data_IF_152638587358
#
_entry.id   IF_152638587358
#
_cell.length_a   1.000
_cell.length_b   1.000
_cell.length_c   1.000
_cell.angle_alpha   90.00
_cell.angle_beta   90.00
_cell.angle_gamma   90.00
#
_symmetry.space_group_name_H-M   'P 1'
#
loop_
_entity.id
_entity.type
_entity.pdbx_description
1 polymer ?
#
# COMPACT_ATOMS: atom_id res chain seq x y z
N UNK A 1 1.65 15.35 -19.81
CA UNK A 1 2.83 15.51 -21.15
C UNK A 1 4.30 14.50 -20.55
N UNK A 2 4.29 14.78 -18.80
CA UNK A 2 5.48 14.34 -18.57
C UNK A 2 5.46 13.12 -18.73
N UNK A 3 4.39 12.01 -17.79
CA UNK A 3 3.87 10.44 -18.22
C UNK A 3 4.35 9.92 -19.36
N UNK A 4 3.87 10.67 -20.51
CA UNK A 4 3.52 10.31 -21.90
C UNK A 4 4.76 10.02 -22.35
N UNK A 5 5.94 11.62 -22.50
CA UNK A 5 7.30 11.11 -22.71
C UNK A 5 7.52 10.27 -22.06
N UNK A 6 8.48 9.80 -20.78
CA UNK A 6 8.50 8.92 -19.90
C UNK A 6 8.32 7.25 -20.82
N UNK A 7 6.92 7.16 -20.93
CA UNK A 7 6.48 5.75 -21.61
C UNK A 7 7.04 6.02 -22.86
N UNK A 8 7.32 6.91 -23.91
CA UNK A 8 7.61 7.10 -25.07
C UNK A 8 8.93 7.13 -24.98
N UNK A 9 9.78 7.20 -24.03
CA UNK A 9 11.62 7.03 -23.81
C UNK A 9 11.72 5.54 -23.48
N UNK A 10 10.55 4.63 -22.89
CA UNK A 10 10.74 3.08 -22.55
C UNK A 10 10.75 2.48 -23.88
N UNK A 11 10.16 3.03 -25.37
CA UNK A 11 10.33 2.31 -26.68
C UNK A 11 11.60 2.21 -26.81
N UNK A 12 12.74 2.81 -26.81
CA UNK A 12 13.89 2.12 -26.61
C UNK A 12 14.53 0.99 -25.83
N UNK A 13 14.11 0.53 -25.34
CA UNK A 13 14.44 -0.23 -24.13
C UNK A 13 14.68 -1.73 -24.91
N UNK A 14 15.47 -1.98 -25.41
CA UNK A 14 16.10 -3.32 -25.99
C UNK A 14 15.10 -4.76 -25.35
N UNK A 15 14.56 -5.10 -26.27
CA UNK A 15 13.43 -6.20 -26.29
C UNK A 15 14.35 -8.01 -26.29
N UNK A 16 14.29 -8.38 -25.45
CA UNK A 16 15.16 -9.81 -24.76
C UNK A 16 15.54 -10.59 -26.45
N UNK A 17 16.49 -11.30 -26.44
CA UNK A 17 16.84 -11.69 -28.03
C UNK A 17 15.91 -13.22 -27.49
N UNK A 18 16.05 -13.58 -26.91
CA UNK A 18 15.83 -15.20 -26.46
C UNK A 18 14.46 -15.17 -25.36
N UNK A 19 13.66 -15.84 -25.58
CA UNK A 19 12.05 -16.21 -24.74
C UNK A 19 12.60 -16.36 -23.26
N UNK A 20 13.64 -15.98 -22.92
CA UNK A 20 13.89 -16.14 -21.42
C UNK A 20 14.25 -14.53 -20.90
N UNK A 21 13.34 -14.10 -20.33
CA UNK A 21 13.57 -12.69 -19.62
C UNK A 21 14.66 -12.58 -18.65
N UNK A 22 15.38 -11.97 -18.55
CA UNK A 22 16.01 -11.27 -17.51
C UNK A 22 15.19 -11.71 -16.20
N UNK A 23 15.64 -11.91 -15.38
CA UNK A 23 15.27 -12.51 -13.78
C UNK A 23 15.88 -11.38 -12.85
N UNK A 24 15.77 -10.43 -12.12
CA UNK A 24 16.03 -9.48 -11.70
C UNK A 24 15.54 -9.30 -10.05
N UNK A 25 16.37 -9.41 -9.50
CA UNK A 25 15.92 -9.48 -7.37
C UNK A 25 15.23 -8.77 -6.88
N UNK A 26 15.84 -7.30 -7.87
CA UNK A 26 14.63 -5.80 -7.57
C UNK A 26 14.99 -4.91 -8.46
N UNK A 27 13.37 -4.72 -8.86
CA UNK A 27 13.44 -3.42 -9.59
C UNK A 27 13.65 -2.14 -8.82
N UNK A 28 13.95 -0.69 -9.11
CA UNK A 28 13.70 0.36 -8.20
C UNK A 28 13.12 1.55 -9.17
N UNK A 29 11.98 1.94 -8.95
CA UNK A 29 11.94 3.23 -9.71
C UNK A 29 11.57 4.94 -8.79
N UNK A 30 12.89 5.40 -8.83
CA UNK A 30 12.85 6.64 -8.52
C UNK A 30 12.34 7.67 -9.06
N UNK A 31 11.02 8.61 -8.84
CA UNK A 31 10.42 9.83 -9.63
C UNK A 31 11.14 11.25 -8.85
N UNK A 32 11.42 11.65 -9.99
CA UNK A 32 12.29 13.14 -9.19
C UNK A 32 11.03 14.09 -8.81
N UNK A 33 11.09 14.34 -8.00
CA UNK A 33 9.77 15.25 -7.15
C UNK A 33 9.56 16.53 -7.99
N UNK A 34 10.89 17.02 -8.88
CA UNK A 34 11.19 18.11 -9.36
C UNK A 34 9.72 18.14 -11.00
N UNK A 35 9.41 16.86 -11.25
CA UNK A 35 8.68 16.46 -12.23
C UNK A 35 7.26 16.95 -11.99
N UNK A 36 6.50 16.84 -11.33
CA UNK A 36 5.38 17.69 -10.61
C UNK A 36 5.08 19.04 -10.16
N UNK A 37 6.41 19.59 -9.75
CA UNK A 37 6.95 21.07 -9.69
C UNK A 37 6.56 22.34 -10.53
N UNK A 38 6.25 21.73 -11.78
CA UNK A 38 6.15 22.46 -12.52
C UNK A 38 5.09 22.29 -13.89
N UNK A 39 3.83 21.40 -13.76
CA UNK A 39 2.93 21.11 -14.54
C UNK A 39 1.35 21.45 -13.57
N UNK A 40 0.41 21.90 -14.41
CA UNK A 40 -1.16 21.61 -13.96
C UNK A 40 -0.94 20.56 -13.39
N UNK A 41 -1.66 20.78 -12.42
CA UNK A 41 -2.30 19.22 -11.45
C UNK A 41 -2.29 18.40 -12.69
N UNK A 42 -1.95 17.28 -12.09
CA UNK A 42 -1.94 15.92 -12.72
C UNK A 42 -3.14 15.20 -12.99
N UNK A 43 -3.99 15.09 -14.23
CA UNK A 43 -5.40 14.98 -14.59
C UNK A 43 -5.45 13.45 -13.85
N UNK A 44 -6.68 13.16 -13.66
CA UNK A 44 -6.85 11.90 -12.65
C UNK A 44 -6.61 10.70 -13.90
N UNK A 45 -5.70 9.59 -13.67
CA UNK A 45 -5.66 8.68 -14.54
C UNK A 45 -6.76 7.75 -14.98
N UNK A 46 -7.35 7.40 -13.73
CA UNK A 46 -8.10 6.53 -14.02
C UNK A 46 -9.70 7.02 -14.47
N UNK A 47 -9.92 8.31 -14.82
CA UNK A 47 -10.74 9.18 -15.72
C UNK A 47 -10.73 9.03 -17.19
N UNK A 48 -9.44 8.65 -17.64
CA UNK A 48 -9.41 9.06 -18.97
C UNK A 48 -8.38 7.78 -19.47
N UNK A 49 -9.52 7.23 -20.72
CA UNK A 49 -8.95 5.86 -21.29
C UNK A 49 -7.14 6.17 -21.81
N UNK A 50 -7.23 7.42 -22.41
CA UNK A 50 -5.89 7.88 -22.78
C UNK A 50 -4.74 7.34 -21.49
N UNK A 51 -4.83 7.52 -20.37
CA UNK A 51 -4.22 7.87 -19.50
C UNK A 51 -3.56 6.35 -19.38
N UNK A 52 -4.53 5.52 -19.00
CA UNK A 52 -4.44 4.27 -19.07
C UNK A 52 -4.21 3.09 -19.72
N UNK A 53 -4.35 3.87 -20.90
CA UNK A 53 -3.48 3.09 -22.27
C UNK A 53 -1.66 3.45 -21.92
N UNK A 54 -1.79 4.68 -21.76
CA UNK A 54 -0.23 5.10 -21.25
C UNK A 54 0.36 4.63 -20.50
N UNK A 55 -0.53 4.28 -18.91
CA UNK A 55 0.16 3.47 -17.79
C UNK A 55 0.40 1.94 -18.28
N UNK A 56 -0.65 1.57 -19.13
CA UNK A 56 -0.74 0.10 -19.73
C UNK A 56 0.58 -0.37 -20.25
N UNK A 57 0.79 0.67 -21.63
CA UNK A 57 2.22 0.75 -22.38
C UNK A 57 3.59 1.00 -21.55
N UNK A 58 3.44 1.61 -20.86
CA UNK A 58 5.04 2.06 -19.85
C UNK A 58 5.04 0.68 -18.98
N UNK A 59 3.63 0.05 -18.48
CA UNK A 59 4.34 -1.09 -17.37
C UNK A 59 4.54 -2.05 -18.60
N UNK A 60 3.66 -2.87 -19.53
CA UNK A 60 4.02 -3.66 -20.43
C UNK A 60 5.55 -3.29 -21.00
N UNK A 61 6.01 -2.27 -20.99
CA UNK A 61 7.37 -2.26 -21.77
C UNK A 61 8.71 -2.69 -20.76
N UNK A 62 8.19 -1.93 -19.66
CA UNK A 62 9.90 -2.50 -18.64
C UNK A 62 9.06 -3.90 -17.92
N UNK A 63 7.79 -4.63 -18.17
CA UNK A 63 8.04 -6.04 -17.74
C UNK A 63 8.02 -7.09 -18.97
N UNK A 64 8.36 -6.73 -20.66
CA UNK A 64 8.85 -7.25 -21.56
C UNK A 64 10.01 -7.37 -21.92
N UNK A 65 10.76 -6.39 -20.86
CA UNK A 65 12.27 -6.70 -20.85
C UNK A 65 13.16 -6.84 -19.57
N UNK A 66 12.27 -6.71 -18.58
CA UNK A 66 12.69 -7.38 -16.77
C UNK A 66 11.52 -8.29 -16.28
N UNK A 67 11.60 -9.06 -15.49
CA UNK A 67 10.86 -10.09 -14.74
C UNK A 67 11.12 -9.51 -13.39
N UNK A 68 10.83 -8.58 -12.36
CA UNK A 68 11.46 -8.55 -10.87
C UNK A 68 11.27 -9.20 -9.97
N UNK A 69 11.85 -9.96 -9.08
CA UNK A 69 11.36 -10.51 -7.56
C UNK A 69 10.32 -9.45 -6.65
N UNK A 70 11.39 -8.31 -7.16
CA UNK A 70 10.45 -6.81 -6.36
C UNK A 70 10.62 -5.87 -6.76
N UNK A 71 9.61 -5.09 -6.72
CA UNK A 71 9.35 -4.11 -7.54
C UNK A 71 8.85 -2.61 -6.22
N UNK A 72 9.93 -1.99 -6.13
CA UNK A 72 9.82 -0.92 -5.47
C UNK A 72 9.48 0.34 -6.40
N UNK A 73 8.64 1.39 -6.07
CA UNK A 73 8.06 2.51 -6.88
C UNK A 73 8.32 3.40 -5.82
N UNK A 74 9.07 4.65 -5.27
CA UNK A 74 9.60 5.66 -4.48
C UNK A 74 9.02 6.92 -5.20
N UNK A 75 8.41 7.99 -4.70
CA UNK A 75 7.74 9.08 -6.02
C UNK A 75 6.72 10.14 -5.09
N UNK A 76 6.41 10.93 -5.96
CA UNK A 76 5.18 11.80 -5.08
C UNK A 76 3.88 10.89 -5.23
N UNK A 77 2.77 11.25 -4.37
CA UNK A 77 1.54 10.59 -4.52
C UNK A 77 1.01 11.10 -5.57
N UNK A 78 0.54 11.68 -6.29
CA UNK A 78 0.34 12.55 -7.70
C UNK A 78 0.86 11.61 -8.54
N UNK A 79 1.72 11.21 -8.79
CA UNK A 79 2.92 10.40 -9.71
C UNK A 79 2.20 8.69 -9.19
N UNK A 80 2.11 8.19 -8.37
CA UNK A 80 2.06 7.09 -7.78
C UNK A 80 0.46 6.96 -8.39
N UNK A 81 -0.27 7.68 -7.57
CA UNK A 81 -1.42 7.71 -8.14
C UNK A 81 -1.47 7.56 -9.80
N UNK A 82 -0.64 8.00 -11.36
CA UNK A 82 -0.35 7.92 -12.37
C UNK A 82 -0.13 6.39 -12.67
N UNK A 83 1.05 5.92 -12.19
CA UNK A 83 1.60 4.55 -12.04
C UNK A 83 1.12 3.30 -11.73
N UNK A 84 -0.22 3.63 -10.69
CA UNK A 84 -0.99 2.36 -9.95
C UNK A 84 -2.31 2.80 -10.90
N UNK A 85 -2.48 3.33 -12.04
CA UNK A 85 -4.11 3.81 -12.06
C UNK A 85 -5.42 4.32 -11.62
N UNK A 86 -4.83 4.82 -10.25
CA UNK A 86 -5.41 5.34 -8.86
C UNK A 86 -6.16 6.51 -9.28
N UNK A 87 -7.14 7.13 -8.40
CA UNK A 87 -7.75 8.39 -8.13
C UNK A 87 -6.93 8.37 -6.33
N UNK A 88 -6.03 9.34 -6.90
CA UNK A 88 -5.34 10.30 -5.80
C UNK A 88 -6.30 11.05 -5.12
N UNK A 89 -6.29 11.02 -4.12
CA UNK A 89 -6.73 12.54 -2.71
C UNK A 89 -5.42 13.30 -2.90
N UNK A 90 -5.93 14.74 -3.09
CA UNK A 90 -4.92 15.44 -2.87
C UNK A 90 -5.72 16.96 -2.23
N UNK A 91 -6.61 16.90 -2.47
CA UNK A 91 -7.30 18.03 -1.98
C UNK A 91 -6.82 19.07 -0.61
N UNK A 92 -6.30 18.21 0.73
CA UNK A 92 -5.87 18.74 1.84
C UNK A 92 -4.00 18.32 1.65
N UNK A 93 -3.59 18.00 0.27
CA UNK A 93 -2.21 17.81 0.71
C UNK A 93 -0.90 18.70 0.99
N UNK A 94 -1.67 19.84 1.17
CA UNK A 94 -0.82 21.18 1.52
C UNK A 94 -0.37 20.86 3.12
N UNK A 95 -1.06 20.22 3.99
CA UNK A 95 -1.32 19.85 5.57
C UNK A 95 -0.55 18.77 5.85
N UNK A 96 0.26 18.01 4.55
CA UNK A 96 0.77 16.78 4.89
C UNK A 96 2.01 17.01 4.17
N UNK A 97 3.04 17.36 4.73
CA UNK A 97 4.59 17.68 4.03
C UNK A 97 5.16 16.49 3.83
N UNK A 98 5.04 15.67 5.14
CA UNK A 98 5.91 14.69 5.33
C UNK A 98 5.44 13.65 4.23
N UNK A 99 4.12 13.30 3.75
CA UNK A 99 3.54 12.79 3.00
C UNK A 99 3.57 12.70 0.98
N UNK A 100 4.98 13.87 1.11
CA UNK A 100 4.97 13.98 -0.37
C UNK A 100 5.15 12.86 -0.98
N UNK A 101 6.07 12.34 -0.53
CA UNK A 101 6.49 11.38 -1.32
C UNK A 101 6.51 9.95 -0.37
N UNK A 102 5.76 8.91 -1.19
CA UNK A 102 5.09 7.37 -0.78
C UNK A 102 6.14 6.80 -1.67
N UNK A 103 6.55 5.27 -0.74
CA UNK A 103 6.91 4.19 -1.26
C UNK A 103 5.87 2.94 -1.48
N UNK A 104 5.42 2.36 -2.91
CA UNK A 104 4.69 1.24 -3.04
C UNK A 104 5.99 0.20 -3.28
N UNK A 105 5.95 -1.20 -3.13
CA UNK A 105 6.62 -2.03 -3.05
C UNK A 105 5.56 -3.68 -3.34
N UNK A 106 6.01 -4.30 -4.24
CA UNK A 106 5.43 -5.03 -5.14
C UNK A 106 6.19 -6.52 -4.88
N UNK A 107 5.58 -7.26 -4.26
CA UNK A 107 6.61 -8.19 -4.25
C UNK A 107 6.20 -9.78 -4.73
N UNK A 108 7.09 -10.86 -5.26
CA UNK A 108 6.53 -12.25 -5.74
C UNK A 108 6.89 -13.08 -5.85
N UNK A 109 6.60 -14.60 -6.01
CA UNK A 109 7.46 -15.94 -5.76
C UNK A 109 7.57 -16.57 -7.47
N UNK A 110 8.90 -16.21 -7.39
CA UNK A 110 9.44 -17.02 -8.70
C UNK A 110 8.49 -18.17 -9.04
N UNK A 111 8.20 -18.91 -7.78
CA UNK A 111 7.79 -20.41 -8.25
C UNK A 111 6.41 -20.27 -8.85
N UNK A 112 5.87 -19.62 -8.90
CA UNK A 112 4.15 -19.02 -9.35
C UNK A 112 4.66 -18.68 -10.87
N UNK A 113 3.97 -19.67 -12.14
CA UNK A 113 3.79 -19.02 -13.46
C UNK A 113 3.48 -17.73 -13.25
N UNK A 114 3.88 -17.30 -14.53
CA UNK A 114 3.31 -15.80 -14.86
C UNK A 114 1.66 -16.17 -14.93
N UNK A 115 0.91 -14.95 -14.90
CA UNK A 115 -0.52 -14.84 -15.01
C UNK A 115 -0.92 -15.25 -16.15
N UNK A 116 -1.78 -15.76 -16.53
CA UNK A 116 -2.31 -16.29 -17.96
C UNK A 116 -2.94 -14.70 -18.06
N UNK A 117 -3.69 -13.82 -17.70
CA UNK A 117 -4.36 -12.58 -17.62
C UNK A 117 -3.39 -11.86 -18.43
N UNK A 118 -2.05 -11.36 -17.68
CA UNK A 118 -1.01 -10.75 -18.17
C UNK A 118 -0.47 -10.97 -19.32
N UNK A 119 -0.29 -12.23 -19.62
CA UNK A 119 -0.04 -12.89 -21.06
C UNK A 119 -1.30 -12.86 -22.08
N UNK A 120 -2.49 -12.86 -21.64
CA UNK A 120 -3.45 -12.59 -22.94
C UNK A 120 -3.49 -11.45 -23.46
N UNK A 121 -3.28 -10.42 -21.78
CA UNK A 121 -2.95 -8.47 -21.68
C UNK A 121 -1.98 -8.52 -22.72
N UNK A 122 -1.24 -9.13 -23.76
CA UNK A 122 -0.85 -8.69 -24.76
C UNK A 122 -1.50 -7.90 -26.49
N UNK A 123 -2.66 -7.85 -25.95
CA UNK A 123 -3.59 -7.10 -27.13
C UNK A 123 -3.48 -6.10 -26.49
N UNK A 124 -3.58 -5.10 -27.25
CA UNK A 124 -3.52 -3.51 -26.94
C UNK A 124 -4.99 -3.40 -27.27
N UNK A 125 -5.81 -4.36 -27.80
CA UNK A 125 -7.73 -4.21 -27.81
C UNK A 125 -8.13 -3.78 -26.52
N UNK A 126 -7.97 -4.28 -25.53
CA UNK A 126 -8.48 -3.84 -24.20
C UNK A 126 -7.76 -3.08 -23.27
N UNK A 127 -6.37 -2.42 -23.41
CA UNK A 127 -5.40 -1.52 -22.71
C UNK A 127 -6.54 -0.79 -22.30
N UNK A 128 -7.55 0.24 -22.63
CA UNK A 128 -8.28 1.39 -22.23
C UNK A 128 -8.95 1.18 -20.79
N UNK A 129 -9.03 -0.40 -20.65
CA UNK A 129 -9.86 -0.82 -19.43
C UNK A 129 -9.23 -1.62 -18.65
N UNK A 130 -8.07 -2.26 -19.22
CA UNK A 130 -7.01 -2.70 -17.95
C UNK A 130 -6.11 -1.36 -16.84
N UNK A 131 -7.32 -0.87 -16.01
CA UNK A 131 -6.92 -0.28 -14.89
C UNK A 131 -5.88 -0.82 -13.59
N UNK A 132 -5.48 -1.97 -13.85
CA UNK A 132 -5.11 -3.20 -13.26
C UNK A 132 -3.71 -3.82 -13.69
N UNK A 133 -3.40 -3.68 -14.89
CA UNK A 133 -2.01 -4.03 -15.29
C UNK A 133 -0.75 -4.45 -14.70
N UNK A 134 -0.32 -3.24 -13.88
CA UNK A 134 0.54 -3.40 -12.82
C UNK A 134 0.40 -4.45 -12.01
N UNK A 135 -1.05 -4.46 -11.24
CA UNK A 135 -0.90 -5.75 -10.63
C UNK A 135 -1.23 -6.84 -11.11
N UNK A 136 -1.40 -7.19 -12.06
CA UNK A 136 -1.98 -8.05 -13.21
C UNK A 136 -1.43 -8.96 -13.96
N UNK A 137 0.03 -8.66 -14.43
CA UNK A 137 0.84 -8.67 -15.06
C UNK A 137 2.20 -10.03 -14.34
N UNK A 138 2.10 -9.39 -13.62
CA UNK A 138 2.59 -10.56 -12.82
C UNK A 138 1.70 -11.43 -11.61
N UNK A 139 2.51 -12.18 -10.70
CA UNK A 139 1.39 -13.26 -9.68
C UNK A 139 2.53 -12.33 -8.81
N UNK A 140 2.28 -10.98 -8.01
CA UNK A 140 2.34 -10.28 -6.78
C UNK A 140 1.55 -10.97 -6.04
N UNK A 141 2.03 -11.10 -5.07
CA UNK A 141 2.08 -11.85 -3.40
C UNK A 141 1.93 -11.27 -2.67
N UNK A 142 2.64 -9.65 -2.58
CA UNK A 142 2.62 -8.96 -1.48
C UNK A 142 2.69 -7.80 -2.13
N UNK A 143 2.13 -6.75 -1.22
CA UNK A 143 2.28 -5.31 -1.70
C UNK A 143 2.42 -4.30 -0.34
N UNK A 144 3.34 -3.90 -0.12
CA UNK A 144 3.77 -2.76 1.02
C UNK A 144 3.98 -1.15 0.64
N UNK A 145 3.19 -0.30 1.34
CA UNK A 145 2.71 0.77 1.21
C UNK A 145 3.41 1.71 2.73
N UNK A 146 4.50 2.34 2.05
CA UNK A 146 4.91 3.82 3.07
C UNK A 146 4.18 5.19 2.98
N UNK A 147 3.31 5.19 3.41
CA UNK A 147 2.61 6.55 3.39
C UNK A 147 3.51 8.13 3.34
N UNK A 148 4.54 7.80 4.50
CA UNK A 148 4.92 8.57 5.16
C UNK A 148 4.16 9.02 6.79
N UNK A 149 4.14 10.41 7.12
CA UNK A 149 3.50 11.42 8.61
C UNK A 149 2.70 11.78 8.21
N UNK A 150 1.51 11.65 9.05
CA UNK A 150 0.49 13.12 9.10
C UNK A 150 0.49 13.22 10.53
N UNK A 151 1.60 13.30 11.18
CA UNK A 151 2.10 14.19 12.04
C UNK A 151 2.06 15.75 11.82
N UNK A 152 2.85 16.68 11.18
CA UNK A 152 2.05 17.97 10.67
C UNK A 152 0.68 18.04 10.94
N UNK A 153 0.05 17.45 10.16
CA UNK A 153 -1.63 17.50 10.01
C UNK A 153 -2.39 17.84 11.31
N UNK A 154 -1.55 17.20 12.40
CA UNK A 154 -2.61 17.50 13.63
C UNK A 154 -2.12 18.65 14.54
N UNK A 155 -1.16 19.62 13.64
CA UNK A 155 -0.83 20.81 14.09
C UNK A 155 -1.68 22.13 13.38
N UNK A 156 -2.65 21.38 12.12
CA UNK A 156 -3.62 22.15 11.68
C UNK A 156 -5.15 22.41 12.72
N UNK A 157 -5.63 24.01 12.55
CA UNK A 157 -7.05 24.26 12.82
C UNK A 157 -7.99 23.04 11.74
N UNK A 158 -8.94 22.23 12.88
CA UNK A 158 -9.73 21.19 12.39
C UNK A 158 -9.21 20.15 11.28
N UNK A 159 -7.83 19.70 11.83
CA UNK A 159 -7.07 18.45 11.46
C UNK A 159 -7.81 17.46 11.01
N UNK A 160 -8.74 17.06 11.99
CA UNK A 160 -9.92 16.19 11.59
C UNK A 160 -10.94 16.21 10.18
N UNK A 161 -11.22 16.98 9.84
CA UNK A 161 -11.81 17.68 8.87
C UNK A 161 -10.81 17.50 7.31
N UNK A 162 -9.74 17.16 7.32
CA UNK A 162 -8.39 17.00 6.44
C UNK A 162 -8.50 15.28 6.22
N UNK A 163 -8.13 15.58 4.64
CA UNK A 163 -8.31 14.04 4.04
C UNK A 163 -6.68 13.82 3.41
N UNK A 164 -5.90 13.44 4.20
CA UNK A 164 -4.17 12.93 3.47
C UNK A 164 -4.33 12.28 1.81
N UNK A 165 -2.87 13.42 1.34
CA UNK A 165 -2.76 12.63 0.59
C UNK A 165 -2.82 11.01 0.20
N UNK A 166 -3.48 10.09 -0.51
CA UNK A 166 -2.84 8.72 -0.42
C UNK A 166 -3.47 7.90 -1.99
N UNK A 167 -2.93 6.77 -2.12
CA UNK A 167 -3.48 5.71 -3.12
C UNK A 167 -4.01 4.63 -2.51
N UNK A 168 -3.95 4.32 -1.28
CA UNK A 168 -4.61 3.85 -0.71
C UNK A 168 -5.93 2.84 -1.12
N UNK A 169 -7.09 3.97 -1.41
CA UNK A 169 -7.97 3.26 -1.58
C UNK A 169 -8.08 2.33 -3.08
N UNK A 170 -6.97 3.06 -3.72
CA UNK A 170 -7.05 2.49 -4.95
C UNK A 170 -6.35 0.94 -4.86
N UNK A 171 -5.21 0.80 -3.83
CA UNK A 171 -4.65 -0.26 -3.72
C UNK A 171 -4.93 -1.42 -2.97
N UNK A 172 -5.52 -1.17 -1.99
CA UNK A 172 -6.11 -1.88 -0.99
C UNK A 172 -7.58 -2.87 -1.47
N UNK A 173 -8.54 -2.49 -2.82
CA UNK A 173 -9.30 -3.43 -3.08
C UNK A 173 -8.37 -4.80 -4.27
N UNK A 174 -8.96 -6.29 -3.78
CA UNK A 174 -7.93 -6.58 -4.95
C UNK A 174 -8.20 -6.53 -6.21
N UNK A 175 -7.24 -5.74 -6.46
CA UNK A 175 -6.32 -5.69 -7.76
C UNK A 175 -5.61 -6.76 -8.57
N UNK A 176 -5.54 -8.21 -7.77
CA UNK A 176 -4.81 -9.37 -8.42
C UNK A 176 -5.35 -10.42 -7.64
N UNK A 177 -5.85 -11.39 -8.48
CA UNK A 177 -5.97 -12.57 -7.26
C UNK A 177 -4.93 -13.12 -6.50
N UNK A 178 -3.58 -12.73 -6.91
CA UNK A 178 -2.47 -13.72 -6.29
C UNK A 178 -1.83 -12.97 -5.02
N UNK A 179 -2.61 -11.76 -4.73
CA UNK A 179 -2.12 -10.90 -3.87
C UNK A 179 -2.50 -11.65 -2.26
N UNK A 180 -1.63 -11.72 -1.68
CA UNK A 180 -2.24 -12.41 0.04
C UNK A 180 -1.30 -12.14 0.73
N UNK A 181 -0.65 -10.65 0.70
CA UNK A 181 -0.02 -10.03 2.40
C UNK A 181 -0.26 -8.59 1.79
N UNK A 182 -0.40 -8.06 2.68
CA UNK A 182 -0.54 -6.28 2.61
C UNK A 182 0.25 -6.03 3.80
N UNK A 183 1.06 -4.61 3.55
CA UNK A 183 1.73 -4.11 4.74
C UNK A 183 1.39 -2.67 4.77
N UNK A 184 0.87 -1.40 5.71
CA UNK A 184 0.85 -0.14 5.69
C UNK A 184 1.99 0.25 6.69
N UNK A 185 2.41 0.95 6.15
CA UNK A 185 3.38 1.94 7.16
C UNK A 185 2.82 3.18 7.08
N UNK A 186 2.34 3.91 8.06
CA UNK A 186 2.02 5.19 8.00
C UNK A 186 2.47 5.84 9.47
N UNK A 187 3.23 7.02 10.40
CA UNK A 187 3.26 7.32 11.08
C UNK A 187 1.63 8.52 11.40
N UNK A 188 1.32 8.35 12.55
CA UNK A 188 0.56 8.51 13.32
C UNK A 188 -0.95 8.83 12.48
N UNK A 189 -1.29 7.79 11.83
CA UNK A 189 -2.61 7.80 10.72
C UNK A 189 -3.82 8.73 11.28
N UNK A 190 -4.54 9.02 10.81
CA UNK A 190 -5.85 9.26 11.48
C UNK A 190 -7.12 8.26 11.45
N UNK A 191 -7.68 7.54 12.40
CA UNK A 191 -8.76 6.78 12.20
C UNK A 191 -9.38 6.81 11.11
N UNK A 192 -10.04 7.99 10.85
CA UNK A 192 -11.03 7.93 9.53
C UNK A 192 -9.91 7.77 8.27
N UNK A 193 -8.53 7.49 8.43
CA UNK A 193 -7.63 7.05 7.12
C UNK A 193 -7.66 5.68 7.22
N UNK A 194 -7.52 5.22 8.13
CA UNK A 194 -7.84 3.39 8.15
C UNK A 194 -9.16 2.68 8.58
N UNK A 195 -10.50 3.26 8.12
CA UNK A 195 -11.58 3.56 8.54
C UNK A 195 -12.05 2.00 7.97
N UNK A 196 -13.23 1.97 8.62
CA UNK A 196 -13.66 0.05 8.34
C UNK A 196 -14.23 -0.66 6.85
N UNK A 197 -14.39 0.58 6.02
CA UNK A 197 -14.63 0.24 4.69
C UNK A 197 -13.33 -0.40 4.08
N UNK A 198 -12.33 0.40 4.51
CA UNK A 198 -10.97 -0.19 3.81
C UNK A 198 -10.42 -1.09 4.81
N UNK A 199 -10.86 -1.29 5.74
CA UNK A 199 -10.70 -2.72 6.65
C UNK A 199 -11.54 -4.29 5.90
N UNK A 200 -12.78 -3.66 5.45
CA UNK A 200 -13.43 -4.82 5.45
C UNK A 200 -12.92 -4.86 3.79
N UNK A 201 -12.34 -3.91 2.99
CA UNK A 201 -11.36 -4.44 1.66
C UNK A 201 -10.25 -5.15 2.10
N UNK A 202 -9.34 -4.80 3.12
CA UNK A 202 -8.52 -6.08 3.37
C UNK A 202 -8.83 -7.17 3.56
N UNK A 203 -10.10 -8.33 4.11
CA UNK A 203 -10.66 -9.16 4.15
C UNK A 203 -10.12 -10.30 3.07
N UNK A 204 -9.52 -10.15 2.04
CA UNK A 204 -9.03 -11.16 1.14
C UNK A 204 -7.52 -11.55 1.81
N UNK A 205 -6.53 -10.58 2.30
CA UNK A 205 -6.01 -10.83 2.43
C UNK A 205 -5.48 -11.72 3.63
N UNK A 206 -4.24 -12.62 3.93
CA UNK A 206 -3.74 -14.23 4.25
C UNK A 206 -3.14 -12.94 5.09
N UNK A 207 -2.45 -12.10 4.88
CA UNK A 207 -1.28 -11.87 5.70
C UNK A 207 -1.46 -10.06 5.96
N UNK A 208 -1.82 -9.45 7.37
CA UNK A 208 -1.88 -7.96 7.23
C UNK A 208 -0.62 -7.83 7.93
N UNK A 209 0.02 -6.36 7.92
CA UNK A 209 1.00 -5.95 9.14
C UNK A 209 0.55 -4.19 8.93
N UNK A 210 0.56 -4.02 10.31
CA UNK A 210 0.57 -2.53 10.54
C UNK A 210 1.77 -1.96 11.29
N UNK A 211 2.20 -0.85 10.97
CA UNK A 211 3.08 0.17 11.65
C UNK A 211 2.91 1.41 11.35
N UNK A 212 2.26 2.01 12.57
CA UNK A 212 1.94 3.13 12.79
C UNK A 212 2.91 4.80 13.49
N UNK A 213 3.16 4.06 14.53
CA UNK A 213 4.04 4.46 15.68
C UNK A 213 5.43 4.80 15.11
N UNK A 214 6.37 6.18 15.41
CA UNK A 214 7.47 5.82 15.46
C UNK A 214 7.90 4.60 16.18
N UNK A 215 9.52 4.33 15.19
CA UNK A 215 9.95 3.16 15.06
C UNK A 215 11.11 3.69 16.61
N UNK A 216 11.66 2.56 17.90
CA UNK A 216 12.50 3.20 18.50
C UNK A 216 13.84 4.06 18.18
N UNK A 217 14.42 3.65 17.20
CA UNK A 217 15.53 4.32 16.81
C UNK A 217 14.99 6.04 15.95
N UNK A 218 13.71 5.97 15.78
CA UNK A 218 13.49 7.37 15.47
C UNK A 218 13.25 8.45 16.03
N UNK A 219 13.90 9.49 16.47
CA UNK A 219 13.95 10.92 16.73
C UNK A 219 12.80 11.98 15.92
N UNK A 220 11.67 11.61 15.75
CA UNK A 220 10.95 12.20 14.88
C UNK A 220 9.90 13.13 16.42
N UNK A 221 9.84 12.25 17.74
CA UNK A 221 8.97 12.82 18.67
C UNK A 221 9.96 13.82 19.19
N UNK A 222 11.49 13.56 19.26
CA UNK A 222 12.62 14.54 19.97
C UNK A 222 12.13 15.50 19.30
N UNK A 223 12.17 15.61 17.68
CA UNK A 223 12.19 17.00 17.07
C UNK A 223 11.03 17.89 16.76
N UNK A 224 11.41 19.22 17.76
CA UNK A 224 10.07 19.93 17.85
C UNK A 224 9.87 20.67 16.78
N UNK A 225 10.56 20.80 15.25
CA UNK A 225 10.21 20.99 14.11
C UNK A 225 9.48 20.16 13.21
N UNK A 226 9.68 18.75 13.62
CA UNK A 226 8.67 17.65 13.30
C UNK A 226 7.11 17.65 13.84
N UNK A 227 7.44 17.83 15.18
CA UNK A 227 5.77 17.58 16.22
C UNK A 227 5.55 19.00 15.83
N UNK A 228 6.16 20.12 15.89
CA UNK A 228 5.08 21.64 14.89
C UNK A 228 4.08 21.68 16.42
N UNK A 229 2.81 21.91 15.90
CA UNK A 229 1.75 22.21 16.62
C UNK A 229 0.86 20.45 17.33
N UNK A 230 1.70 19.37 16.60
CA UNK A 230 0.39 18.55 17.09
C UNK A 230 0.27 18.47 18.58
N UNK A 231 -0.65 18.23 18.87
CA UNK A 231 -1.28 17.23 20.34
C UNK A 231 -1.39 15.95 20.25
N UNK A 232 0.03 15.70 21.17
CA UNK A 232 0.65 13.82 20.84
C UNK A 232 -0.27 13.06 21.24
N UNK A 233 -1.39 13.76 22.65
CA UNK A 233 -2.00 13.14 23.06
C UNK A 233 -3.43 12.19 22.18
N UNK A 234 -3.70 13.41 20.98
CA UNK A 234 -4.67 13.14 19.93
C UNK A 234 -3.93 12.38 18.83
N UNK A 235 -2.59 12.10 18.38
CA UNK A 235 -1.83 11.69 18.13
C UNK A 235 -2.29 9.75 18.12
N UNK A 236 -1.46 10.19 19.60
CA UNK A 236 -1.75 8.13 20.23
C UNK A 236 -3.01 7.79 20.37
N UNK A 237 -4.24 8.64 20.85
CA UNK A 237 -5.53 7.77 20.45
C UNK A 237 -6.18 8.04 19.05
N UNK A 238 -5.76 8.63 18.38
CA UNK A 238 -6.03 8.20 17.05
C UNK A 238 -5.28 6.38 16.44
N UNK A 239 -4.56 6.18 17.11
CA UNK A 239 -3.28 5.08 16.87
C UNK A 239 -4.44 3.81 17.75
N UNK A 240 -4.54 3.99 18.83
CA UNK A 240 -5.02 3.26 19.65
C UNK A 240 -6.75 3.06 19.34
N UNK A 241 -7.73 3.83 18.65
CA UNK A 241 -8.66 3.72 17.95
C UNK A 241 -8.45 2.71 16.74
N UNK A 242 -7.36 3.48 16.01
CA UNK A 242 -7.55 2.77 14.74
C UNK A 242 -7.21 0.46 15.28
N UNK A 243 -6.03 0.02 16.15
CA UNK A 243 -6.55 -1.07 16.50
C UNK A 243 -7.58 -1.18 17.45
N UNK A 244 -8.15 -0.86 18.33
CA UNK A 244 -9.61 -1.32 18.87
C UNK A 244 -10.68 -1.80 17.43
N UNK A 245 -10.93 -0.45 16.39
CA UNK A 245 -11.67 -0.78 15.57
C UNK A 245 -11.06 -2.24 14.88
N UNK A 246 -10.38 -2.15 14.48
CA UNK A 246 -9.37 -3.24 13.89
C UNK A 246 -9.58 -4.61 14.43
N UNK A 247 -9.49 -4.92 15.80
CA UNK A 247 -10.11 -6.11 16.60
C UNK A 247 -11.49 -6.27 16.37
N UNK A 248 -12.37 -5.31 16.44
CA UNK A 248 -14.13 -5.73 16.04
C UNK A 248 -14.06 -5.88 15.31
N UNK A 249 -13.10 -6.23 13.84
CA UNK A 249 -13.51 -6.58 12.80
C UNK A 249 -13.47 -8.20 12.37
N UNK A 250 -14.78 -8.97 12.50
CA UNK A 250 -15.65 -9.96 12.05
C UNK A 250 -14.83 -10.35 10.84
N UNK A 251 -14.59 -9.60 9.91
CA UNK A 251 -14.69 -10.07 8.36
C UNK A 251 -12.99 -10.42 8.50
N UNK A 252 -12.19 -9.48 9.20
CA UNK A 252 -10.62 -10.64 9.64
C UNK A 252 -10.56 -11.24 10.67
N UNK A 253 -10.99 -11.36 11.80
CA UNK A 253 -10.60 -12.07 13.03
C UNK A 253 -11.21 -13.72 13.07
N UNK A 254 -13.10 -13.06 12.06
CA UNK A 254 -14.25 -14.17 12.99
C UNK A 254 -13.63 -15.48 12.38
N UNK A 255 -14.43 -16.31 12.34
CA UNK A 255 -14.28 -17.46 11.97
C UNK A 255 -14.66 -17.91 10.12
N UNK A 256 -14.79 -16.97 9.46
CA UNK A 256 -14.73 -16.95 7.87
C UNK A 256 -14.05 -16.56 7.50
N UNK A 257 -12.96 -15.39 8.31
CA UNK A 257 -12.05 -14.91 8.05
C UNK A 257 -10.95 -15.02 7.15
N UNK A 258 -10.33 -14.72 6.50
CA UNK A 258 -9.17 -15.47 5.29
C UNK A 258 -7.83 -15.20 5.87
N UNK A 259 -7.78 -13.94 6.70
CA UNK A 259 -6.74 -13.91 7.53
C UNK A 259 -6.15 -14.98 8.38
N UNK A 260 -4.90 -15.18 7.91
CA UNK A 260 -4.02 -16.60 8.62
C UNK A 260 -2.92 -15.48 9.74
N UNK A 261 -2.12 -14.26 9.33
CA UNK A 261 -1.09 -14.40 9.67
C UNK A 261 -2.09 -12.22 10.38
N UNK A 262 -1.99 -11.57 11.57
CA UNK A 262 -1.76 -10.25 11.50
C UNK A 262 -0.57 -10.00 12.70
N UNK A 263 0.21 -8.65 12.09
CA UNK A 263 1.57 -8.34 12.73
C UNK A 263 1.67 -6.33 13.28
N UNK A 264 2.04 -5.84 14.21
CA UNK A 264 2.23 -4.66 14.44
C UNK A 264 3.87 -4.20 14.92
N UNK A 265 4.29 -3.79 13.72
CA UNK A 265 5.39 -2.86 14.74
C UNK A 265 5.40 -2.57 15.89
N UNK A 266 3.89 -1.56 16.12
CA UNK A 266 3.84 -0.60 17.09
C UNK A 266 3.75 -1.61 18.62
N UNK A 267 3.74 -3.12 18.67
CA UNK A 267 3.92 -3.56 20.12
C UNK A 267 5.22 -3.23 21.08
N UNK A 268 5.87 -2.22 20.53
CA UNK A 268 6.39 -1.63 21.35
C UNK A 268 6.07 -1.02 22.53
N UNK A 269 4.90 -0.46 21.68
CA UNK A 269 4.13 0.82 22.65
C UNK A 269 3.01 0.03 23.85
N UNK A 270 3.66 0.43 25.02
CA UNK A 270 2.51 -0.23 26.13
C UNK A 270 0.69 0.01 26.09
N UNK A 271 0.53 0.48 25.74
CA UNK A 271 -1.13 0.79 25.45
C UNK A 271 -1.64 0.07 24.29
N UNK A 272 -0.80 0.23 22.78
CA UNK A 272 -0.67 -0.68 21.60
C UNK A 272 -1.13 -2.26 22.57
N UNK A 273 -0.01 -2.66 22.61
CA UNK A 273 0.08 -3.59 23.39
C UNK A 273 -0.86 -3.96 24.25
N UNK A 274 -1.25 -3.88 25.02
CA UNK A 274 -2.25 -3.79 25.84
C UNK A 274 -4.01 -3.80 25.02
N UNK A 275 -4.17 -3.39 24.24
CA UNK A 275 -5.40 -3.32 23.35
C UNK A 275 -5.33 -4.51 22.40
N UNK A 276 -4.06 -4.99 21.47
CA UNK A 276 -3.83 -6.07 21.27
C UNK A 276 -3.95 -7.20 21.72
N UNK A 277 -3.18 -7.36 23.46
CA UNK A 277 -3.21 -8.42 23.24
C UNK A 277 -4.01 -8.89 24.38
N UNK A 278 -4.73 -7.94 24.96
CA UNK A 278 -6.33 -8.22 25.91
C UNK A 278 -7.33 -8.34 24.84
N UNK A 279 -7.24 -7.65 23.26
CA UNK A 279 -8.05 -8.02 22.04
C UNK A 279 -8.36 -9.60 21.28
N UNK A 280 -7.25 -10.10 21.10
CA UNK A 280 -6.92 -11.09 20.66
C UNK A 280 -7.19 -12.30 21.73
N UNK A 281 -7.63 -12.28 23.33
CA UNK A 281 -8.11 -12.80 23.77
C UNK A 281 -9.47 -13.78 23.69
N UNK A 282 -9.76 -12.39 23.15
CA UNK A 282 -11.27 -13.05 22.52
C UNK A 282 -11.75 -13.74 21.26
N UNK A 283 -10.45 -13.47 20.61
CA UNK A 283 -10.51 -13.93 19.22
C UNK A 283 -9.59 -15.44 19.46
N UNK A 284 -9.01 -15.70 20.70
CA UNK A 284 -8.45 -17.31 20.66
C UNK A 284 -9.47 -18.17 20.52
N UNK A 285 -10.88 -18.30 20.48
CA UNK A 285 -11.95 -19.07 20.31
C UNK A 285 -12.48 -19.56 18.45
N UNK A 286 -12.05 -18.51 17.96
CA UNK A 286 -11.40 -18.71 16.69
C UNK A 286 -10.30 -19.51 15.91
N UNK A 287 -9.39 -19.70 16.73
CA UNK A 287 -8.14 -20.09 16.70
C UNK A 287 -6.79 -18.98 16.62
N UNK A 288 -6.86 -17.77 17.12
CA UNK A 288 -5.95 -17.07 17.10
C UNK A 288 -4.88 -17.65 17.93
N UNK A 289 -3.75 -16.98 18.20
CA UNK A 289 -2.34 -17.76 19.25
C UNK A 289 -1.91 -16.20 18.60
N UNK A 290 -1.66 -16.12 20.06
CA UNK A 290 -0.08 -15.24 19.51
C UNK A 290 1.30 -15.71 19.65
N UNK A 291 2.07 -15.38 18.86
CA UNK A 291 3.59 -16.04 18.58
C UNK A 291 4.74 -14.43 19.40
N UNK A 292 3.97 -14.13 19.83
CA UNK A 292 5.39 -13.24 20.52
C UNK A 292 5.76 -12.11 19.65
N UNK A 293 6.00 -10.86 19.91
CA UNK A 293 6.65 -9.38 19.54
C UNK A 293 5.86 -8.76 18.66
N UNK A 294 4.55 -8.64 18.73
CA UNK A 294 3.11 -8.51 17.78
C UNK A 294 2.57 -9.13 16.73
N UNK A 295 2.57 -10.60 16.57
CA UNK A 295 2.31 -11.04 15.98
C UNK A 295 1.30 -12.42 16.19
N UNK A 296 0.19 -12.37 15.67
CA UNK A 296 -0.58 -13.28 16.25
C UNK A 296 -0.76 -14.38 14.79
N UNK A 297 -1.17 -15.50 14.85
CA UNK A 297 -1.42 -16.43 13.93
C UNK A 297 -2.71 -17.23 14.01
N UNK A 298 -3.55 -17.31 13.00
CA UNK A 298 -4.73 -18.33 13.20
C UNK A 298 -4.13 -19.78 12.96
N UNK A 299 -4.04 -21.03 13.64
CA UNK A 299 -4.14 -22.11 13.25
C UNK A 299 -4.99 -22.57 12.83
N UNK A 300 -5.19 -23.35 11.80
CA UNK A 300 -6.03 -23.95 11.21
C UNK A 300 -6.45 -25.04 11.62
N UNK A 301 -7.08 -25.02 12.40
CA UNK A 301 -7.99 -26.52 13.15
C UNK A 301 -8.10 -27.24 11.93
N UNK A 302 -7.09 -28.47 12.11
CA UNK A 302 -7.15 -29.54 11.62
C UNK A 302 -9.13 -29.89 11.41
N UNK A 303 -9.63 -29.86 10.80
CA UNK A 303 -11.37 -30.65 10.37
C UNK A 303 -10.51 -32.46 10.64
N UNK A 304 -10.61 -32.33 11.71
CA UNK A 304 -9.94 -34.10 11.81
C UNK A 304 -11.81 -34.49 12.11
N UNK A 305 -12.28 -35.16 10.36
CA UNK A 305 -13.72 -36.02 10.83
C UNK A 305 -13.06 -36.62 9.39
#
# INVERSE_FOLDING_TARGET
MAMKNAADSLEGLPLPKTDMLAQVDSLVVEIDPSIVSGTQSLRNPAKHSTDIITMYDFWRRIFESVDPTRLAILGPVSVLGWLTTTVTQMRDAWGFGDMETQMLELTQNHRRPLLTSGLRSRSRSNAAWDTEYLFNARPWTGLKLNEGSMLQAYGIYEYFNRVPPTILDGVILPRSESLESFSLHCLFPFNTHVDELQLLSLSHYRRIHFHFTPAPNMQVLDNSKMVGKADLVDCWREVEQIYQRTLEQQSLFGPDGLLEEFSTGDHVVESIRRILDDGFIEHTQHGWVSTGFGRWTRSQMSNAD
#
